data_IF_013169315751
#
_entry.id   IF_013169315751
#
_cell.length_a   1.000
_cell.length_b   1.000
_cell.length_c   1.000
_cell.angle_alpha   90.00
_cell.angle_beta   90.00
_cell.angle_gamma   90.00
#
_symmetry.space_group_name_H-M   'P 1'
#
loop_
_entity.id
_entity.type
_entity.pdbx_description
1 polymer ?
#
# COMPACT_ATOMS: atom_id res chain seq x y z
N UNK A 1 -71.49 -0.93 -37.66
CA UNK A 1 -70.45 -0.68 -38.40
C UNK A 1 -69.38 0.53 -38.21
N UNK A 2 -68.09 0.13 -38.04
CA UNK A 2 -67.22 0.92 -37.85
C UNK A 2 -67.11 2.09 -37.08
N UNK A 3 -65.79 1.95 -35.83
CA UNK A 3 -64.43 2.43 -35.78
C UNK A 3 -64.39 2.76 -34.61
N UNK A 4 -62.96 3.02 -33.94
CA UNK A 4 -62.20 2.87 -33.93
C UNK A 4 -61.58 2.78 -32.71
N UNK A 5 -61.07 1.26 -32.11
CA UNK A 5 -60.17 0.94 -31.26
C UNK A 5 -59.23 1.54 -30.93
N UNK A 6 -58.47 2.94 -30.46
CA UNK A 6 -57.44 3.04 -30.85
C UNK A 6 -56.46 2.71 -29.21
N UNK A 7 -55.56 1.47 -29.94
CA UNK A 7 -54.54 0.95 -29.58
C UNK A 7 -53.40 1.90 -29.49
N UNK A 8 -52.71 2.28 -28.52
CA UNK A 8 -51.83 2.43 -28.47
C UNK A 8 -50.93 1.43 -28.49
N UNK A 9 -50.23 1.34 -29.28
CA UNK A 9 -48.70 0.78 -29.84
C UNK A 9 -47.75 0.77 -28.84
N UNK A 10 -47.94 -0.08 -27.33
CA UNK A 10 -46.49 -0.35 -26.93
C UNK A 10 -45.22 -0.75 -27.86
N UNK A 11 -44.81 0.17 -28.29
CA UNK A 11 -43.36 -0.50 -28.78
C UNK A 11 -42.86 -1.80 -27.75
N UNK A 12 -42.86 -2.83 -28.71
CA UNK A 12 -42.00 -3.88 -28.31
C UNK A 12 -40.83 -3.56 -27.77
N UNK A 13 -40.36 -3.51 -26.32
CA UNK A 13 -38.88 -3.96 -26.33
C UNK A 13 -38.32 -4.85 -26.67
N UNK A 14 -37.99 -5.02 -28.04
CA UNK A 14 -37.25 -6.71 -28.45
C UNK A 14 -36.56 -6.83 -27.74
N UNK A 15 -36.28 -7.78 -26.93
CA UNK A 15 -35.68 -8.38 -25.90
C UNK A 15 -33.89 -8.11 -26.18
N UNK A 16 -33.75 -7.26 -25.56
CA UNK A 16 -31.89 -7.21 -25.83
C UNK A 16 -31.22 -8.35 -24.96
N UNK A 17 -30.98 -9.11 -25.51
CA UNK A 17 -30.28 -10.22 -24.62
C UNK A 17 -29.20 -9.24 -23.76
N UNK A 18 -28.86 -9.98 -22.63
CA UNK A 18 -27.77 -9.51 -21.45
C UNK A 18 -26.84 -10.27 -21.50
N UNK A 19 -25.55 -10.52 -21.67
CA UNK A 19 -24.04 -11.06 -21.32
C UNK A 19 -23.73 -10.56 -19.83
N UNK A 20 -23.31 -11.71 -19.56
CA UNK A 20 -22.41 -11.58 -18.06
C UNK A 20 -21.31 -11.53 -18.44
N UNK A 21 -20.59 -10.43 -18.19
CA UNK A 21 -18.95 -10.18 -18.46
C UNK A 21 -18.32 -10.10 -16.57
N UNK A 22 -17.25 -10.89 -17.24
CA UNK A 22 -16.82 -10.82 -15.71
C UNK A 22 -15.08 -10.04 -16.43
N UNK A 23 -14.96 -9.11 -15.65
CA UNK A 23 -13.59 -8.29 -15.96
C UNK A 23 -12.55 -8.61 -14.47
N UNK A 24 -11.64 -9.09 -14.59
CA UNK A 24 -10.87 -9.22 -13.62
C UNK A 24 -11.43 -9.49 -12.19
N UNK A 25 -12.45 -10.11 -11.73
CA UNK A 25 -13.12 -11.15 -10.67
C UNK A 25 -14.43 -10.08 -10.74
N UNK A 26 -14.24 -8.62 -11.14
CA UNK A 26 -15.63 -7.76 -11.28
C UNK A 26 -16.74 -8.67 -12.28
N UNK A 27 -17.86 -8.90 -12.10
CA UNK A 27 -19.16 -9.57 -12.72
C UNK A 27 -20.30 -8.67 -12.88
N UNK A 28 -20.39 -8.04 -14.24
CA UNK A 28 -21.37 -7.22 -14.67
C UNK A 28 -22.14 -7.63 -15.51
N UNK A 29 -23.66 -7.01 -15.92
CA UNK A 29 -24.43 -7.24 -17.23
C UNK A 29 -24.13 -5.96 -18.27
N UNK A 30 -23.75 -6.78 -19.07
CA UNK A 30 -23.58 -5.61 -20.70
C UNK A 30 -25.13 -6.37 -21.53
N UNK A 31 -25.27 -5.23 -22.68
CA UNK A 31 -26.40 -5.29 -23.51
C UNK A 31 -25.65 -6.34 -24.70
N UNK A 32 -25.80 -7.67 -25.45
CA UNK A 32 -24.96 -8.25 -25.87
C UNK A 32 -25.29 -7.44 -27.12
N UNK A 33 -23.85 -7.11 -27.76
CA UNK A 33 -23.88 -6.54 -29.44
C UNK A 33 -24.01 -8.00 -30.46
N UNK A 34 -25.19 -7.42 -31.21
CA UNK A 34 -25.59 -8.20 -31.97
C UNK A 34 -24.28 -8.55 -32.96
N UNK A 35 -24.17 -10.17 -33.33
CA UNK A 35 -23.55 -10.57 -33.51
C UNK A 35 -23.66 -10.77 -35.15
N UNK A 36 -22.86 -10.00 -36.54
CA UNK A 36 -23.73 -9.89 -37.77
C UNK A 36 -23.43 -11.38 -38.66
N UNK A 37 -24.22 -12.10 -38.17
CA UNK A 37 -24.46 -13.33 -39.34
C UNK A 37 -25.72 -12.89 -39.91
N UNK A 38 -26.17 -11.85 -40.32
CA UNK A 38 -27.42 -11.43 -41.35
C UNK A 38 -26.35 -10.82 -42.47
N UNK A 39 -25.91 -11.21 -43.42
CA UNK A 39 -25.47 -10.24 -44.76
C UNK A 39 -26.63 -9.07 -45.20
N UNK A 40 -26.11 -8.02 -44.31
CA UNK A 40 -26.79 -6.82 -45.74
C UNK A 40 -25.39 -5.98 -45.15
N UNK A 41 -24.12 -5.98 -46.19
CA UNK A 41 -23.89 -4.39 -46.81
C UNK A 41 -23.67 -3.69 -45.83
N UNK A 42 -23.29 -3.06 -45.24
CA UNK A 42 -22.01 -1.49 -44.72
C UNK A 42 -20.59 -1.95 -44.28
N UNK A 43 -19.45 -1.10 -45.35
CA UNK A 43 -18.04 -1.57 -44.99
C UNK A 43 -17.69 -0.75 -43.87
N UNK A 44 -16.42 -1.08 -43.31
CA UNK A 44 -15.42 -0.57 -42.15
C UNK A 44 -16.00 -0.67 -40.79
N UNK A 45 -15.51 -1.69 -39.99
CA UNK A 45 -15.07 -2.05 -38.46
C UNK A 45 -14.71 -3.50 -38.58
N UNK A 46 -13.47 -3.33 -38.89
CA UNK A 46 -12.20 -4.45 -37.79
C UNK A 46 -11.87 -3.89 -36.97
N UNK A 47 -12.00 -2.41 -36.64
CA UNK A 47 -11.12 -1.66 -35.45
C UNK A 47 -11.29 -2.11 -34.09
N UNK A 48 -12.52 -2.60 -33.46
CA UNK A 48 -12.99 -2.40 -32.23
C UNK A 48 -12.33 -4.04 -31.78
N UNK A 49 -12.49 -5.26 -32.37
CA UNK A 49 -12.14 -6.17 -32.01
C UNK A 49 -10.33 -6.19 -31.86
N UNK A 50 -9.49 -5.69 -33.34
CA UNK A 50 -8.47 -5.21 -33.18
C UNK A 50 -7.61 -4.61 -31.72
N UNK A 51 -8.28 -3.11 -31.29
CA UNK A 51 -8.03 -2.42 -30.07
C UNK A 51 -8.47 -3.16 -29.04
N UNK A 52 -9.24 -4.01 -28.95
CA UNK A 52 -9.67 -4.45 -27.52
C UNK A 52 -8.29 -5.51 -27.52
N UNK A 53 -7.69 -6.45 -28.40
CA UNK A 53 -6.31 -7.32 -28.16
C UNK A 53 -5.40 -6.88 -28.06
N UNK A 54 -5.27 -5.68 -28.67
CA UNK A 54 -4.16 -4.53 -28.00
C UNK A 54 -4.33 -3.98 -26.92
N UNK A 55 -4.96 -3.65 -26.66
CA UNK A 55 -5.88 -2.99 -24.97
C UNK A 55 -5.00 -4.97 -24.30
N UNK A 56 -5.77 -6.17 -24.67
CA UNK A 56 -4.92 -7.08 -23.74
C UNK A 56 -3.70 -7.48 -23.45
N UNK A 57 -2.70 -7.00 -24.60
CA UNK A 57 -1.65 -7.43 -24.90
C UNK A 57 -0.75 -6.33 -23.80
N UNK A 58 -1.24 -5.04 -24.25
CA UNK A 58 -0.40 -3.92 -23.32
C UNK A 58 -0.82 -4.12 -21.85
N UNK A 59 -1.89 -4.57 -21.62
CA UNK A 59 -2.21 -5.23 -20.15
C UNK A 59 -1.06 -6.45 -19.84
N UNK A 60 -0.94 -7.64 -20.69
CA UNK A 60 -0.36 -8.22 -20.12
C UNK A 60 1.20 -7.67 -20.16
N UNK A 61 1.51 -7.12 -20.72
CA UNK A 61 2.82 -6.52 -21.07
C UNK A 61 3.28 -5.73 -19.74
N UNK A 62 2.37 -5.06 -19.25
CA UNK A 62 2.49 -4.36 -18.03
C UNK A 62 2.36 -4.85 -16.81
N UNK A 63 1.92 -5.74 -16.60
CA UNK A 63 1.69 -7.09 -15.45
C UNK A 63 3.28 -7.83 -15.85
N UNK A 64 4.07 -8.29 -16.89
CA UNK A 64 5.01 -8.63 -16.54
C UNK A 64 6.26 -7.69 -16.23
N UNK A 65 5.84 -6.77 -16.80
CA UNK A 65 7.14 -5.98 -16.38
C UNK A 65 6.92 -5.98 -15.01
N UNK A 66 5.76 -5.30 -14.60
CA UNK A 66 5.43 -5.22 -13.12
C UNK A 66 5.98 -6.54 -11.82
N UNK A 67 5.83 -7.68 -12.26
CA UNK A 67 5.97 -8.94 -11.67
C UNK A 67 7.74 -8.97 -11.51
N UNK A 68 7.97 -8.97 -13.13
CA UNK A 68 9.92 -8.74 -12.97
C UNK A 68 10.68 -7.83 -12.38
N UNK A 69 9.75 -6.44 -12.59
CA UNK A 69 10.69 -5.66 -11.57
C UNK A 69 10.31 -6.00 -9.92
N UNK A 70 9.03 -6.28 -9.46
CA UNK A 70 9.17 -6.66 -7.96
C UNK A 70 10.04 -7.88 -7.68
N UNK A 71 9.78 -8.82 -8.40
CA UNK A 71 11.08 -9.82 -8.54
C UNK A 71 12.58 -9.51 -7.74
N UNK A 72 12.89 -8.76 -8.69
CA UNK A 72 14.06 -8.09 -9.21
C UNK A 72 14.72 -7.48 -7.46
N UNK A 73 13.19 -6.66 -7.10
CA UNK A 73 13.66 -6.04 -5.65
C UNK A 73 13.52 -6.60 -4.86
N UNK A 74 12.87 -7.99 -5.20
CA UNK A 74 12.70 -8.80 -3.69
C UNK A 74 14.02 -9.89 -4.27
N UNK A 75 15.07 -10.16 -5.18
CA UNK A 75 15.58 -10.70 -5.18
C UNK A 75 17.17 -9.88 -4.66
N UNK A 76 16.66 -8.79 -4.77
CA UNK A 76 17.91 -7.72 -4.20
C UNK A 76 17.92 -7.66 -2.49
N UNK A 77 16.39 -7.82 -2.49
CA UNK A 77 16.58 -7.28 -0.91
C UNK A 77 16.72 -9.00 -0.08
N UNK A 78 16.28 -10.05 -0.29
CA UNK A 78 17.12 -11.51 0.14
C UNK A 78 18.60 -10.95 0.19
N UNK A 79 19.22 -10.93 -1.22
CA UNK A 79 20.68 -10.74 -1.26
C UNK A 79 21.22 -9.75 -0.38
N UNK A 80 20.47 -8.81 0.05
CA UNK A 80 21.17 -7.64 1.39
C UNK A 80 20.82 -8.76 2.38
N UNK A 81 20.34 -9.20 2.93
CA UNK A 81 19.29 -9.75 4.00
C UNK A 81 20.73 -10.43 4.19
N UNK A 82 20.77 -11.56 3.40
CA UNK A 82 22.11 -12.83 3.39
C UNK A 82 23.19 -12.37 3.59
N UNK A 83 23.33 -11.38 3.02
CA UNK A 83 24.88 -10.46 3.49
C UNK A 83 24.99 -9.80 4.71
N UNK A 84 23.79 -9.63 5.40
CA UNK A 84 23.82 -8.84 6.91
C UNK A 84 24.19 -10.11 8.02
N UNK A 85 23.32 -11.55 7.76
CA UNK A 85 22.78 -12.53 7.94
C UNK A 85 24.43 -13.16 8.35
N UNK A 86 25.28 -13.47 7.01
CA UNK A 86 26.37 -13.50 7.40
C UNK A 86 27.51 -13.02 8.05
N UNK A 87 27.42 -11.64 7.87
CA UNK A 87 28.55 -10.38 8.58
C UNK A 87 27.81 -10.75 10.25
N UNK A 88 26.62 -10.94 10.21
CA UNK A 88 26.33 -10.96 12.02
C UNK A 88 26.97 -12.80 12.51
N UNK A 89 26.78 -13.19 11.85
CA UNK A 89 27.74 -14.56 12.20
C UNK A 89 28.77 -14.72 12.37
N UNK A 90 29.80 -14.10 11.30
CA UNK A 90 31.23 -13.52 11.59
C UNK A 90 31.36 -13.40 12.72
N UNK A 91 30.60 -12.09 12.99
CA UNK A 91 30.67 -11.52 13.99
C UNK A 91 30.75 -12.48 15.45
N UNK A 92 29.42 -12.60 15.44
CA UNK A 92 29.82 -13.97 16.63
C UNK A 92 30.07 -14.59 16.66
N UNK A 93 30.92 -15.27 15.49
CA UNK A 93 31.78 -16.61 15.64
C UNK A 93 32.99 -15.57 16.41
N UNK A 94 33.60 -14.43 15.63
CA UNK A 94 34.71 -14.11 16.27
C UNK A 94 34.67 -13.27 17.69
N UNK A 95 33.35 -12.85 18.32
CA UNK A 95 33.44 -12.86 19.29
C UNK A 95 33.48 -14.20 20.38
N UNK A 96 33.04 -15.35 20.25
CA UNK A 96 33.10 -16.55 20.65
C UNK A 96 34.31 -17.28 20.96
N UNK A 97 35.29 -17.07 19.54
CA UNK A 97 36.77 -16.85 19.89
C UNK A 97 37.44 -16.32 20.50
N UNK A 98 37.24 -15.02 20.54
CA UNK A 98 37.95 -13.97 22.03
C UNK A 98 37.55 -14.85 23.29
N UNK A 99 36.10 -14.66 23.48
CA UNK A 99 35.71 -14.94 24.47
C UNK A 99 36.64 -16.34 25.26
N UNK A 100 36.70 -17.53 24.65
CA UNK A 100 37.37 -19.24 24.27
C UNK A 100 38.70 -18.74 24.85
N UNK A 101 39.73 -18.17 23.98
CA UNK A 101 40.94 -17.48 24.31
C UNK A 101 40.85 -16.83 25.50
N UNK A 102 40.28 -15.99 26.07
CA UNK A 102 39.93 -14.88 27.44
C UNK A 102 40.06 -15.98 28.57
N UNK A 103 39.19 -16.67 28.24
CA UNK A 103 38.83 -17.95 29.21
C UNK A 103 40.11 -18.74 29.44
N UNK A 104 40.76 -19.32 28.08
CA UNK A 104 42.17 -20.26 28.39
C UNK A 104 42.92 -19.55 28.83
N UNK A 105 43.04 -18.14 29.25
CA UNK A 105 44.12 -17.55 29.24
C UNK A 105 44.22 -16.97 30.99
N UNK A 106 42.93 -16.90 31.31
CA UNK A 106 42.38 -16.72 32.77
C UNK A 106 42.68 -17.93 33.75
N UNK A 107 42.49 -19.13 32.83
CA UNK A 107 43.20 -20.70 33.81
C UNK A 107 44.82 -20.80 33.60
N UNK A 108 45.09 -20.66 32.47
CA UNK A 108 46.82 -20.39 32.62
C UNK A 108 47.50 -19.45 33.56
N UNK A 109 46.75 -18.41 33.60
CA UNK A 109 47.34 -17.56 34.78
C UNK A 109 46.83 -17.17 35.94
N UNK A 110 45.78 -18.54 36.23
CA UNK A 110 45.84 -19.53 37.50
C UNK A 110 47.18 -19.80 38.21
N UNK A 111 47.75 -18.37 39.24
CA UNK A 111 48.44 -19.38 40.17
C UNK A 111 48.46 -20.48 41.00
N UNK A 112 48.94 -21.37 40.60
CA UNK A 112 49.31 -22.39 41.30
C UNK A 112 50.42 -22.18 42.46
N UNK A 113 49.74 -21.74 43.44
CA UNK A 113 50.35 -21.57 44.75
C UNK A 113 50.16 -20.72 46.04
N UNK A 114 49.78 -21.40 47.07
CA UNK A 114 49.16 -20.57 48.43
C UNK A 114 49.85 -20.25 48.60
N UNK A 115 49.22 -18.97 48.66
CA UNK A 115 49.93 -17.65 50.14
C UNK A 115 48.81 -16.28 50.21
N UNK A 116 48.37 -16.43 50.90
CA UNK A 116 47.76 -15.33 51.51
C UNK A 116 47.48 -13.88 50.58
N UNK A 117 46.09 -13.82 50.02
CA UNK A 117 46.48 -12.56 49.37
C UNK A 117 44.96 -12.01 50.05
N UNK A 118 45.15 -10.52 50.37
CA UNK A 118 44.39 -9.65 51.38
C UNK A 118 42.82 -9.65 50.48
N UNK A 119 42.13 -10.60 51.40
CA UNK A 119 40.50 -10.68 50.76
C UNK A 119 40.00 -9.61 50.39
N UNK A 120 40.22 -8.08 50.81
CA UNK A 120 40.13 -6.42 50.07
C UNK A 120 40.55 -6.31 49.17
N UNK A 121 41.82 -7.04 48.44
CA UNK A 121 42.16 -6.37 47.27
C UNK A 121 41.44 -7.16 46.19
N UNK A 122 40.89 -8.66 46.07
CA UNK A 122 39.88 -9.46 45.15
C UNK A 122 38.39 -8.80 45.69
N UNK A 123 38.13 -8.39 46.78
CA UNK A 123 36.59 -7.44 46.60
C UNK A 123 36.74 -6.48 46.04
N UNK A 124 37.60 -5.70 45.46
CA UNK A 124 37.78 -4.46 44.88
C UNK A 124 38.19 -4.85 43.82
N UNK A 125 38.96 -5.33 43.12
CA UNK A 125 39.12 -6.31 42.09
C UNK A 125 37.88 -6.26 41.05
N UNK A 126 36.85 -7.18 41.45
CA UNK A 126 35.73 -7.71 41.70
C UNK A 126 34.46 -6.79 41.22
N UNK A 127 34.82 -5.55 42.53
CA UNK A 127 33.67 -4.29 42.17
C UNK A 127 34.29 -3.78 40.93
N UNK A 128 35.56 -3.44 40.89
CA UNK A 128 35.55 -2.53 39.81
C UNK A 128 35.38 -3.38 38.39
N UNK A 129 35.51 -5.22 38.13
CA UNK A 129 35.21 -5.29 37.18
C UNK A 129 33.73 -5.66 37.00
N UNK A 130 32.38 -5.44 38.14
CA UNK A 130 31.02 -5.50 38.09
C UNK A 130 31.19 -3.75 37.64
N UNK A 131 31.84 -2.77 37.83
CA UNK A 131 31.02 -1.31 37.20
C UNK A 131 31.50 -1.18 36.08
N UNK A 132 32.60 -1.48 35.24
CA UNK A 132 33.16 -1.72 34.03
C UNK A 132 31.79 -1.87 33.15
N UNK A 133 31.23 -3.65 33.82
CA UNK A 133 30.52 -4.06 33.13
C UNK A 133 28.95 -3.34 33.07
N UNK A 134 28.70 -2.49 33.97
CA UNK A 134 27.56 -1.71 34.70
C UNK A 134 27.59 -1.24 33.71
N UNK A 135 28.49 0.40 33.58
CA UNK A 135 29.23 1.09 32.78
C UNK A 135 28.64 0.69 31.11
N UNK A 136 29.41 -0.33 30.72
CA UNK A 136 29.03 -0.90 29.76
C UNK A 136 27.97 -1.01 28.91
N UNK A 137 26.77 -1.78 30.12
CA UNK A 137 25.69 -1.57 29.91
C UNK A 137 24.83 -0.36 29.86
N UNK A 138 24.95 0.42 30.76
CA UNK A 138 24.69 1.87 30.40
C UNK A 138 25.22 2.56 29.18
N UNK A 139 26.46 2.31 28.61
CA UNK A 139 26.43 2.67 27.36
C UNK A 139 25.84 1.80 26.14
N UNK A 140 25.80 0.53 25.80
CA UNK A 140 24.38 0.11 25.64
C UNK A 140 22.70 0.25 25.39
N UNK A 141 22.50 0.85 26.45
CA UNK A 141 21.26 1.53 27.24
C UNK A 141 20.91 2.40 26.22
N UNK A 142 22.05 3.37 26.31
CA UNK A 142 21.89 5.01 26.04
C UNK A 142 22.12 4.77 24.31
N UNK A 143 22.70 4.10 23.70
CA UNK A 143 22.75 3.32 22.30
C UNK A 143 21.52 2.75 22.04
N UNK A 144 20.74 2.32 22.31
CA UNK A 144 19.54 1.77 21.97
C UNK A 144 18.40 2.90 22.20
N UNK A 145 19.10 3.71 23.19
CA UNK A 145 17.41 4.87 23.66
C UNK A 145 17.24 5.17 22.49
N UNK A 146 18.23 5.71 21.71
CA UNK A 146 18.53 6.76 20.40
C UNK A 146 17.70 5.90 19.78
N UNK A 147 17.51 4.82 19.01
CA UNK A 147 17.28 3.62 18.30
C UNK A 147 15.51 3.87 18.34
N UNK A 148 15.00 3.43 19.92
CA UNK A 148 14.10 3.28 20.18
C UNK A 148 13.05 4.87 20.03
N UNK A 149 14.06 5.81 20.40
CA UNK A 149 13.28 7.33 20.24
C UNK A 149 13.05 7.35 18.58
N UNK A 150 14.07 6.77 17.58
CA UNK A 150 13.69 7.53 16.07
C UNK A 150 13.16 6.48 15.54
N UNK A 151 12.69 5.22 16.00
CA UNK A 151 11.29 4.40 15.72
C UNK A 151 10.04 4.62 15.95
N UNK A 152 10.31 5.78 17.34
CA UNK A 152 8.65 6.03 17.86
C UNK A 152 8.64 7.03 16.79
N UNK A 153 9.53 8.19 17.09
CA UNK A 153 9.40 9.16 15.59
C UNK A 153 8.88 9.12 14.35
N UNK A 154 9.15 7.71 14.05
CA UNK A 154 8.84 7.11 12.63
C UNK A 154 7.18 7.22 12.77
N UNK A 155 7.26 6.17 13.77
CA UNK A 155 5.56 5.81 14.29
C UNK A 155 5.17 6.72 14.31
N UNK A 156 5.13 8.10 15.02
CA UNK A 156 4.27 9.12 14.96
C UNK A 156 4.00 10.08 14.10
N UNK A 157 5.29 10.12 12.83
CA UNK A 157 4.85 10.35 11.57
C UNK A 157 4.18 9.97 10.60
N UNK A 158 3.86 8.66 10.94
CA UNK A 158 3.62 7.40 9.30
C UNK A 158 1.72 7.20 10.38
N UNK A 159 1.79 7.65 11.76
CA UNK A 159 0.29 7.67 11.79
C UNK A 159 -0.17 8.95 12.01
N UNK A 160 0.01 10.52 12.01
CA UNK A 160 0.23 11.75 11.63
C UNK A 160 -0.62 12.04 10.27
N UNK A 161 0.41 10.55 9.41
CA UNK A 161 0.47 10.46 7.54
C UNK A 161 -1.03 9.88 7.41
N UNK A 162 -1.43 9.02 8.16
CA UNK A 162 -2.87 8.11 8.03
C UNK A 162 -3.71 8.78 8.46
N UNK A 163 -3.73 10.03 9.71
CA UNK A 163 -4.81 10.55 10.09
C UNK A 163 -5.25 11.56 9.14
N UNK A 164 -4.25 12.12 8.57
CA UNK A 164 -4.34 13.02 7.45
C UNK A 164 -5.08 12.92 6.13
N UNK A 165 -4.74 11.33 5.83
CA UNK A 165 -5.48 11.06 4.75
C UNK A 165 -6.84 10.49 5.00
N UNK A 166 -6.90 10.04 6.04
CA UNK A 166 -7.98 9.23 7.15
C UNK A 166 -9.43 10.88 6.52
N UNK A 167 -8.70 11.76 7.09
CA UNK A 167 -9.38 13.11 7.17
C UNK A 167 -9.82 13.72 6.02
N UNK A 168 -8.55 13.55 4.93
CA UNK A 168 -9.00 14.09 3.44
C UNK A 168 -9.85 13.64 3.25
N UNK A 169 -10.03 12.02 2.93
CA UNK A 169 -10.84 10.97 2.59
C UNK A 169 -13.08 11.42 3.41
N UNK A 170 -12.74 11.53 4.27
CA UNK A 170 -13.71 12.07 5.76
C UNK A 170 -14.51 13.64 5.21
N UNK A 171 -13.65 14.62 5.01
CA UNK A 171 -14.23 15.62 4.30
C UNK A 171 -15.18 15.89 3.31
N UNK A 172 -14.62 15.12 1.96
CA UNK A 172 -16.01 15.59 1.21
C UNK A 172 -17.20 14.73 1.10
N UNK A 173 -16.91 13.57 2.19
CA UNK A 173 -18.25 12.85 2.84
C UNK A 173 -19.09 13.70 3.79
N UNK A 174 -18.31 14.63 4.65
CA UNK A 174 -19.13 15.44 5.81
C UNK A 174 -19.46 16.76 4.53
N UNK A 175 -18.99 17.50 3.89
CA UNK A 175 -19.32 18.69 2.47
C UNK A 175 -20.33 18.55 2.05
N UNK A 176 -20.99 17.11 1.89
CA UNK A 176 -22.42 17.10 0.71
C UNK A 176 -23.76 17.53 1.38
N UNK A 177 -24.26 18.09 0.74
CA UNK A 177 -24.95 19.15 1.28
C UNK A 177 -26.42 18.14 1.66
N UNK A 178 -26.40 17.48 1.56
CA UNK A 178 -26.91 15.74 2.16
C UNK A 178 -27.34 16.08 3.82
N UNK A 179 -25.95 16.41 4.17
CA UNK A 179 -25.99 16.17 5.47
C UNK A 179 -25.61 18.02 6.26
N UNK A 180 -26.30 18.92 5.36
CA UNK A 180 -26.73 20.50 5.89
C UNK A 180 -27.92 20.46 6.31
N UNK A 181 -28.60 21.73 6.41
CA UNK A 181 -29.79 21.86 6.81
C UNK A 181 -30.77 21.58 5.39
N UNK A 182 -31.78 21.09 6.05
CA UNK A 182 -32.91 20.91 4.79
C UNK A 182 -33.29 22.56 3.84
N UNK A 183 -32.91 23.16 4.21
CA UNK A 183 -33.44 24.68 3.44
C UNK A 183 -32.15 24.84 2.69
N UNK A 184 -30.06 24.87 3.05
CA UNK A 184 -29.41 24.94 2.34
C UNK A 184 -29.00 23.66 1.36
N UNK A 185 -29.74 22.37 1.28
CA UNK A 185 -29.65 21.55 0.25
C UNK A 185 -30.55 21.52 -0.38
N UNK A 186 -32.04 22.18 -0.33
CA UNK A 186 -33.05 22.84 -1.69
C UNK A 186 -32.60 23.95 -1.82
N UNK A 187 -31.51 24.85 -1.43
CA UNK A 187 -30.92 26.19 -1.94
C UNK A 187 -30.16 25.44 -3.22
N UNK A 188 -29.07 24.35 -2.60
CA UNK A 188 -28.42 24.02 -3.61
C UNK A 188 -28.84 22.77 -4.80
N UNK A 189 -29.48 22.51 -4.93
CA UNK A 189 -30.28 21.28 -5.81
C UNK A 189 -31.24 22.68 -6.73
N UNK A 190 -32.14 23.92 -6.37
CA UNK A 190 -32.67 24.62 -6.97
C UNK A 190 -31.50 25.20 -8.41
N UNK A 191 -30.07 25.93 -7.58
CA UNK A 191 -29.44 26.66 -8.04
C UNK A 191 -28.66 25.56 -9.39
N UNK A 192 -28.86 24.27 -9.56
CA UNK A 192 -28.94 23.49 -11.61
C UNK A 192 -30.24 23.53 -12.28
N UNK A 193 -31.27 24.25 -12.00
CA UNK A 193 -32.19 24.00 -12.99
C UNK A 193 -32.95 25.54 -13.84
N UNK A 194 -32.21 26.82 -13.09
CA UNK A 194 -32.74 27.87 -13.61
C UNK A 194 -31.30 28.57 -14.13
N UNK A 195 -30.68 28.78 -15.21
CA UNK A 195 -29.87 29.53 -16.13
C UNK A 195 -29.93 29.49 -17.58
N UNK A 196 -30.93 28.63 -18.25
CA UNK A 196 -30.83 27.98 -19.53
C UNK A 196 -32.16 29.24 -20.24
N UNK A 197 -32.70 30.17 -20.29
CA UNK A 197 -33.45 30.39 -21.00
C UNK A 197 -33.43 32.38 -20.48
N UNK A 198 -33.16 33.36 -21.86
CA UNK A 198 -33.36 34.44 -22.21
C UNK A 198 -31.95 35.46 -22.19
N UNK A 199 -30.90 35.72 -23.00
CA UNK A 199 -32.18 36.65 -24.15
C UNK A 199 -30.84 36.80 -25.68
N UNK A 200 -31.41 35.78 -26.50
CA UNK A 200 -31.03 36.71 -27.73
C UNK A 200 -32.02 37.54 -28.22
N UNK A 201 -31.89 38.70 -27.58
CA UNK A 201 -32.67 39.87 -28.45
C UNK A 201 -31.12 41.19 -28.72
N UNK A 202 -31.48 41.74 -30.05
CA UNK A 202 -30.58 42.62 -30.67
C UNK A 202 -29.05 42.19 -31.88
N UNK A 203 -29.04 42.84 -32.82
CA UNK A 203 -29.20 43.57 -33.13
C UNK A 203 -29.71 43.78 -34.86
N UNK A 204 -30.56 44.75 -35.46
CA UNK A 204 -30.63 44.83 -36.61
C UNK A 204 -29.18 45.97 -36.61
N UNK A 205 -29.15 46.39 -37.88
CA UNK A 205 -28.17 47.13 -38.52
C UNK A 205 -28.61 46.71 -39.97
#
# INVERSE_FOLDING_TARGET
>A
MAAASSTVALADDEGGDWELCNDDGFIYKRRKRSHPDHPTSSGADGAPAEREAEHRRRRRDHKRRFLAALRERYEREIAQWERLSTTLQEIEERAETHRSHHQLQEEQQRPAEVAEVDEAAAAVLDLGSACAVVDELVLQAEAQEVIIRDMSNLCDVAEAMCEAEEERLKQPLFDLPVWSSPRSLMDALCDQDFCSSDDNALQVT
#
